data_IF_283064055247
#
_entry.id   IF_283064055247
#
_cell.length_a   1.000
_cell.length_b   1.000
_cell.length_c   1.000
_cell.angle_alpha   90.00
_cell.angle_beta   90.00
_cell.angle_gamma   90.00
#
_symmetry.space_group_name_H-M   'P 1'
#
loop_
_entity.id
_entity.type
_entity.pdbx_description
1 polymer ?
#
# COMPACT_ATOMS: atom_id res chain seq x y z
N UNK A 1 -54.15 -62.74 -18.95
CA UNK A 1 -52.07 -62.76 -18.11
C UNK A 1 -51.78 -61.76 -18.12
N UNK A 2 -52.11 -60.68 -17.37
CA UNK A 2 -51.43 -59.62 -17.80
C UNK A 2 -50.51 -59.23 -16.46
N UNK A 3 -49.42 -58.88 -16.58
CA UNK A 3 -47.69 -58.78 -15.70
C UNK A 3 -47.82 -57.59 -15.46
N UNK A 4 -48.32 -57.32 -14.21
CA UNK A 4 -48.13 -55.77 -13.71
C UNK A 4 -46.63 -55.26 -13.58
N UNK A 5 -46.32 -54.40 -13.73
CA UNK A 5 -44.67 -53.72 -14.15
C UNK A 5 -44.93 -53.08 -12.94
N UNK A 6 -45.07 -52.59 -11.58
CA UNK A 6 -44.21 -52.02 -10.88
C UNK A 6 -42.95 -50.75 -10.90
N UNK A 7 -42.68 -49.59 -11.22
CA UNK A 7 -42.18 -48.78 -11.21
C UNK A 7 -41.72 -47.99 -9.83
N UNK A 8 -40.59 -48.40 -9.52
CA UNK A 8 -40.41 -47.35 -8.05
C UNK A 8 -39.80 -46.24 -8.53
N UNK A 9 -40.42 -45.17 -8.24
CA UNK A 9 -39.53 -43.26 -8.63
C UNK A 9 -39.02 -43.50 -7.50
N UNK A 10 -37.40 -43.77 -7.18
CA UNK A 10 -36.65 -43.25 -5.97
C UNK A 10 -36.46 -41.47 -6.04
N UNK A 11 -37.20 -40.64 -5.42
CA UNK A 11 -37.05 -39.19 -5.78
C UNK A 11 -35.44 -39.20 -4.95
N UNK A 12 -34.21 -38.67 -5.66
CA UNK A 12 -33.32 -38.50 -5.06
C UNK A 12 -33.61 -36.76 -4.42
N UNK A 13 -33.92 -36.61 -3.11
CA UNK A 13 -34.00 -35.12 -2.53
C UNK A 13 -32.44 -34.80 -1.98
N UNK A 14 -31.85 -33.92 -3.40
CA UNK A 14 -30.50 -33.09 -3.25
C UNK A 14 -30.62 -32.19 -2.24
N UNK A 15 -30.03 -32.46 -1.09
CA UNK A 15 -30.14 -31.16 0.07
C UNK A 15 -29.01 -30.67 0.17
N UNK A 16 -29.54 -29.26 -1.13
CA UNK A 16 -28.61 -28.37 -1.01
C UNK A 16 -28.35 -27.62 0.08
N UNK A 17 -27.33 -27.61 1.30
CA UNK A 17 -27.03 -27.05 1.98
C UNK A 17 -26.74 -25.60 1.62
N UNK A 18 -27.40 -25.07 2.08
CA UNK A 18 -27.33 -23.55 2.10
C UNK A 18 -26.10 -23.03 2.31
N UNK A 19 -25.19 -23.12 1.93
CA UNK A 19 -24.13 -22.04 2.42
C UNK A 19 -24.03 -20.71 3.24
N UNK A 20 -24.54 -20.71 4.19
CA UNK A 20 -24.06 -19.58 5.42
C UNK A 20 -23.88 -18.33 4.23
N UNK A 21 -24.71 -17.04 4.06
CA UNK A 21 -24.37 -15.68 3.77
C UNK A 21 -22.56 -15.87 4.36
N UNK A 22 -22.01 -15.07 4.06
CA UNK A 22 -20.75 -14.72 4.67
C UNK A 22 -21.20 -13.70 5.66
N UNK A 23 -20.67 -13.77 6.78
CA UNK A 23 -20.76 -12.39 8.01
C UNK A 23 -20.68 -11.00 7.27
N UNK A 24 -22.23 -10.42 7.59
CA UNK A 24 -22.11 -9.03 6.74
C UNK A 24 -21.21 -7.97 7.39
N UNK A 25 -20.51 -7.18 6.81
CA UNK A 25 -19.52 -6.11 7.65
C UNK A 25 -20.72 -5.22 8.31
N UNK A 26 -20.45 -4.20 9.36
CA UNK A 26 -21.21 -3.63 10.09
C UNK A 26 -20.45 -2.24 10.39
N UNK A 27 -21.20 -1.21 10.81
CA UNK A 27 -20.78 -0.24 11.36
C UNK A 27 -21.53 0.44 12.55
N UNK A 28 -20.46 0.49 14.08
CA UNK A 28 -21.32 1.64 14.60
C UNK A 28 -21.37 2.26 15.14
N UNK A 29 -22.62 2.88 14.52
CA UNK A 29 -22.71 4.14 14.22
C UNK A 29 -22.63 4.74 15.87
N UNK A 30 -22.68 4.14 16.64
CA UNK A 30 -22.26 5.33 18.29
C UNK A 30 -20.80 5.80 18.28
N UNK A 31 -20.22 5.17 17.28
CA UNK A 31 -18.66 5.56 17.30
C UNK A 31 -18.14 6.39 15.73
N UNK A 32 -19.21 6.99 15.39
CA UNK A 32 -18.80 7.52 13.94
C UNK A 32 -19.22 9.44 14.45
N UNK A 33 -19.79 9.65 15.72
CA UNK A 33 -19.48 10.92 16.16
C UNK A 33 -17.83 11.12 16.66
N UNK A 34 -17.47 12.74 16.60
CA UNK A 34 -16.46 12.86 16.80
C UNK A 34 -16.45 14.29 17.30
N UNK A 35 -14.98 15.18 18.31
CA UNK A 35 -15.09 16.06 18.79
C UNK A 35 -14.80 17.10 17.84
N UNK A 36 -15.30 18.50 17.93
CA UNK A 36 -14.88 19.68 17.40
C UNK A 36 -13.25 19.88 17.84
N UNK A 37 -12.51 20.58 16.71
CA UNK A 37 -11.21 20.84 17.51
C UNK A 37 -11.37 21.90 18.06
N UNK A 38 -10.21 22.04 19.12
CA UNK A 38 -10.75 23.97 20.01
C UNK A 38 -10.38 24.75 19.03
N UNK A 39 -11.09 25.56 19.38
CA UNK A 39 -10.54 27.03 18.51
C UNK A 39 -11.06 26.65 17.38
N UNK A 40 -11.25 25.75 16.61
CA UNK A 40 -11.73 25.69 14.95
C UNK A 40 -13.70 25.27 14.88
N UNK A 41 -14.31 26.13 14.50
CA UNK A 41 -15.53 26.30 14.63
C UNK A 41 -15.96 25.31 13.16
N UNK A 42 -16.63 23.93 13.27
CA UNK A 42 -16.94 23.65 12.20
C UNK A 42 -18.64 23.17 11.96
N UNK A 43 -18.84 23.05 11.24
CA UNK A 43 -20.35 22.34 10.67
C UNK A 43 -19.90 20.46 10.64
N UNK A 44 -19.95 19.84 11.30
CA UNK A 44 -19.68 17.98 11.34
C UNK A 44 -21.05 17.39 11.12
N UNK A 45 -20.75 16.44 10.49
CA UNK A 45 -21.82 15.28 10.51
C UNK A 45 -21.15 14.24 9.91
N UNK A 46 -21.54 12.93 10.56
CA UNK A 46 -21.80 11.88 10.05
C UNK A 46 -22.81 10.48 10.08
N UNK A 47 -22.14 9.71 9.63
CA UNK A 47 -23.44 8.30 9.21
C UNK A 47 -23.02 7.41 8.78
N UNK A 48 -23.88 6.22 8.22
CA UNK A 48 -23.99 5.39 7.27
C UNK A 48 -24.50 5.61 5.45
N UNK A 49 -23.12 5.65 4.43
CA UNK A 49 -23.86 5.76 3.36
C UNK A 49 -23.32 5.07 2.45
N UNK A 50 -24.45 3.80 1.76
CA UNK A 50 -23.98 2.52 0.56
C UNK A 50 -23.22 1.70 1.55
N UNK A 51 -23.41 1.34 3.02
CA UNK A 51 -22.83 0.37 3.86
C UNK A 51 -21.31 1.16 4.36
N UNK A 52 -21.27 1.85 4.06
CA UNK A 52 -19.82 2.60 4.65
C UNK A 52 -20.25 3.68 5.43
N UNK A 53 -19.41 3.65 6.80
CA UNK A 53 -19.54 4.55 7.70
C UNK A 53 -18.51 6.02 6.95
N UNK A 54 -19.19 7.03 7.76
CA UNK A 54 -18.20 8.61 6.99
C UNK A 54 -18.59 8.96 8.10
N UNK A 55 -17.21 10.47 7.80
CA UNK A 55 -17.14 11.73 8.80
C UNK A 55 -17.22 12.97 7.41
N UNK A 56 -18.03 13.77 7.73
CA UNK A 56 -17.41 15.22 7.02
C UNK A 56 -17.27 16.19 8.23
N UNK A 57 -16.27 17.29 7.34
CA UNK A 57 -16.13 18.78 8.99
C UNK A 57 -15.94 20.08 7.60
N UNK A 58 -16.76 20.82 7.93
CA UNK A 58 -16.28 21.79 6.86
C UNK A 58 -16.57 23.19 7.94
N UNK A 59 -15.77 23.86 7.61
CA UNK A 59 -15.26 24.55 9.11
C UNK A 59 -16.03 26.34 8.19
N UNK A 60 -16.49 27.17 9.17
CA UNK A 60 -17.44 27.79 8.94
C UNK A 60 -16.66 28.59 8.33
N UNK A 61 -15.59 29.16 7.59
CA UNK A 61 -14.28 30.16 6.96
C UNK A 61 -13.87 29.05 5.81
N UNK A 62 -14.97 28.18 5.49
CA UNK A 62 -14.87 27.63 4.14
C UNK A 62 -14.62 28.03 3.17
N UNK A 63 -13.42 28.27 2.69
CA UNK A 63 -12.49 28.28 1.43
C UNK A 63 -13.19 27.79 0.06
N UNK A 64 -14.21 26.85 -0.32
CA UNK A 64 -14.46 26.15 -1.18
C UNK A 64 -13.95 24.91 -1.40
N UNK A 65 -12.85 24.32 -1.00
CA UNK A 65 -12.23 23.21 -1.34
C UNK A 65 -12.21 22.11 -0.29
N UNK A 66 -12.47 20.87 -0.56
CA UNK A 66 -12.94 19.76 0.02
C UNK A 66 -11.31 19.20 -0.33
N UNK A 67 -10.65 18.68 0.69
CA UNK A 67 -9.77 16.98 0.26
C UNK A 67 -10.31 15.79 0.97
N UNK A 68 -10.54 14.89 0.22
CA UNK A 68 -10.91 13.37 0.57
C UNK A 68 -9.73 12.89 1.71
N UNK A 69 -9.93 11.74 2.18
CA UNK A 69 -8.84 10.97 2.76
C UNK A 69 -9.66 9.50 2.68
N UNK A 70 -8.58 9.02 2.37
CA UNK A 70 -8.48 7.25 1.93
C UNK A 70 -7.59 6.70 3.06
N UNK A 71 -8.28 6.25 4.03
CA UNK A 71 -7.06 5.27 4.87
C UNK A 71 -6.82 4.26 4.42
N UNK A 72 -5.59 3.49 4.74
CA UNK A 72 -5.06 2.10 4.54
C UNK A 72 -5.54 0.66 5.18
N UNK A 73 -4.89 -0.51 4.61
CA UNK A 73 -5.29 -1.56 5.38
C UNK A 73 -5.77 -1.77 6.88
N UNK A 74 -7.09 -2.10 7.20
CA UNK A 74 -7.42 -2.36 8.20
C UNK A 74 -7.67 -3.75 9.00
N UNK A 75 -7.19 -4.80 7.63
CA UNK A 75 -7.02 -6.15 8.24
C UNK A 75 -8.61 -7.01 8.24
N UNK A 76 -9.21 -8.03 8.43
CA UNK A 76 -10.31 -8.52 7.90
C UNK A 76 -11.31 -8.78 8.72
N UNK A 77 -11.44 -7.83 9.73
CA UNK A 77 -11.97 -7.53 10.84
C UNK A 77 -13.70 -7.16 10.14
N UNK A 78 -15.00 -7.51 10.78
CA UNK A 78 -16.28 -6.84 10.15
C UNK A 78 -16.32 -5.60 10.27
N UNK A 79 -16.08 -5.17 11.96
CA UNK A 79 -16.16 -4.20 11.90
C UNK A 79 -15.68 -2.86 10.87
N UNK A 80 -16.32 -1.98 10.70
CA UNK A 80 -15.56 -0.93 9.66
C UNK A 80 -15.96 0.09 10.83
N UNK A 81 -14.35 1.20 10.61
CA UNK A 81 -14.08 2.21 11.34
C UNK A 81 -14.25 3.56 10.90
N UNK A 82 -13.97 4.81 10.85
CA UNK A 82 -13.62 5.82 10.20
C UNK A 82 -12.63 6.77 11.25
N UNK A 83 -11.58 6.94 10.62
CA UNK A 83 -10.44 8.01 11.12
C UNK A 83 -11.08 9.50 10.39
N UNK A 84 -10.08 10.38 11.60
CA UNK A 84 -10.58 12.02 11.24
C UNK A 84 -9.41 11.69 10.01
N UNK A 85 -9.35 12.98 9.18
CA UNK A 85 -7.77 12.82 8.37
C UNK A 85 -6.71 13.72 9.00
N UNK A 86 -5.66 12.76 8.95
CA UNK A 86 -4.24 13.40 9.84
C UNK A 86 -3.90 14.63 9.72
N UNK A 87 -4.10 15.27 8.38
CA UNK A 87 -4.09 16.61 8.45
C UNK A 87 -5.15 17.61 9.09
N UNK A 88 -6.22 17.15 9.71
CA UNK A 88 -7.54 17.78 9.82
C UNK A 88 -7.54 19.27 10.79
N UNK A 89 -6.70 19.27 11.38
CA UNK A 89 -6.39 20.46 12.22
C UNK A 89 -5.56 21.64 11.44
N UNK A 90 -4.88 21.56 10.61
CA UNK A 90 -4.26 22.74 9.50
C UNK A 90 -5.33 22.63 8.53
N UNK A 91 -6.03 21.51 7.97
CA UNK A 91 -7.06 22.02 7.34
C UNK A 91 -8.21 22.68 7.64
N UNK A 92 -8.73 22.74 8.75
CA UNK A 92 -9.94 23.43 9.24
C UNK A 92 -9.05 24.84 9.23
N UNK A 93 -7.80 25.09 10.04
CA UNK A 93 -7.65 26.10 10.06
C UNK A 93 -7.44 27.00 8.62
N UNK A 94 -6.85 26.35 7.87
CA UNK A 94 -6.62 27.44 6.48
C UNK A 94 -7.91 26.97 5.33
N UNK A 95 -9.42 26.63 6.10
CA UNK A 95 -10.60 26.90 5.53
C UNK A 95 -10.87 25.78 4.35
N UNK A 96 -9.96 24.80 4.66
CA UNK A 96 -10.25 23.52 4.03
C UNK A 96 -11.34 22.12 4.63
N UNK A 97 -12.66 22.44 3.84
CA UNK A 97 -13.51 20.91 4.59
C UNK A 97 -13.21 19.43 3.99
N UNK A 98 -13.22 18.58 4.74
CA UNK A 98 -12.38 17.23 4.53
C UNK A 98 -13.56 15.87 5.09
N UNK A 99 -13.32 15.10 4.36
CA UNK A 99 -14.14 13.67 4.20
C UNK A 99 -12.83 12.47 4.40
N UNK A 100 -13.91 11.50 5.21
CA UNK A 100 -13.38 10.26 4.99
C UNK A 100 -14.12 9.32 5.02
N UNK A 101 -14.13 8.25 4.48
CA UNK A 101 -15.34 6.98 4.40
C UNK A 101 -14.52 5.84 4.80
N UNK A 102 -15.14 4.64 5.87
CA UNK A 102 -14.69 3.72 6.28
C UNK A 102 -14.29 2.14 5.32
N UNK A 103 -14.79 2.76 3.95
CA UNK A 103 -15.14 2.02 2.90
C UNK A 103 -16.38 0.92 3.26
N UNK A 104 -16.72 0.08 2.61
CA UNK A 104 -17.92 -0.29 2.97
C UNK A 104 -17.43 -2.22 3.24
N UNK A 105 -16.59 -2.28 3.03
CA UNK A 105 -15.60 -3.36 3.34
C UNK A 105 -14.16 -3.17 3.59
N UNK A 106 -13.49 -4.04 4.42
CA UNK A 106 -12.44 -4.43 4.90
C UNK A 106 -11.58 -4.90 4.11
N UNK A 107 -10.86 -6.14 4.27
CA UNK A 107 -9.36 -6.52 3.96
C UNK A 107 -8.72 -5.81 2.57
N UNK A 108 -7.74 -6.26 1.50
CA UNK A 108 -7.77 -5.48 0.34
C UNK A 108 -8.52 -5.25 -0.74
N UNK A 109 -9.18 -3.81 -0.41
CA UNK A 109 -10.29 -4.33 -1.27
C UNK A 109 -9.88 -2.65 -1.76
N UNK A 110 -9.53 -2.50 -2.41
CA UNK A 110 -8.76 -0.57 -2.94
C UNK A 110 -10.02 -0.30 -3.86
N UNK A 111 -10.24 -1.32 -4.47
CA UNK A 111 -11.72 -1.17 -6.04
C UNK A 111 -12.95 -0.59 -4.74
N UNK A 112 -13.24 -1.23 -3.86
CA UNK A 112 -14.52 -0.60 -3.19
C UNK A 112 -14.13 0.50 -2.58
N UNK A 113 -12.64 0.58 -2.18
CA UNK A 113 -12.56 1.87 -1.83
C UNK A 113 -12.34 3.04 -2.31
N UNK A 114 -12.01 2.91 -3.38
CA UNK A 114 -12.55 3.89 -4.52
C UNK A 114 -13.52 4.63 -4.76
N UNK A 115 -14.78 3.25 -5.01
CA UNK A 115 -16.44 3.73 -5.25
C UNK A 115 -16.89 4.22 -4.08
N UNK A 116 -16.66 4.21 -2.58
CA UNK A 116 -17.14 4.81 -1.36
C UNK A 116 -16.26 5.78 -1.42
N UNK A 117 -15.04 6.45 -1.43
CA UNK A 117 -14.62 7.74 -1.33
C UNK A 117 -15.26 8.61 -2.59
N UNK A 118 -15.29 8.01 -3.89
CA UNK A 118 -16.26 8.78 -4.51
C UNK A 118 -17.59 9.01 -4.42
N UNK A 119 -18.01 7.81 -3.90
CA UNK A 119 -19.90 8.58 -3.49
C UNK A 119 -19.92 8.91 -2.30
N UNK A 120 -19.21 9.60 -1.15
CA UNK A 120 -18.75 10.17 -0.21
C UNK A 120 -18.65 11.83 -0.93
N UNK A 121 -17.67 12.21 -1.64
CA UNK A 121 -17.61 13.24 -2.53
C UNK A 121 -18.90 13.42 -3.18
N UNK A 122 -20.03 13.17 -3.04
CA UNK A 122 -20.51 13.38 -4.09
C UNK A 122 -21.64 13.59 -3.20
N UNK A 123 -21.73 12.62 -1.79
CA UNK A 123 -22.35 13.48 -0.79
C UNK A 123 -22.06 14.62 0.18
N UNK A 124 -20.86 14.83 -0.03
CA UNK A 124 -20.21 15.96 0.70
C UNK A 124 -21.27 17.13 -0.03
N UNK A 125 -20.86 17.23 -1.40
CA UNK A 125 -21.62 18.07 -2.62
C UNK A 125 -23.12 18.30 -2.43
N UNK A 126 -23.68 17.62 -1.96
CA UNK A 126 -25.21 17.23 -1.71
C UNK A 126 -25.45 18.38 -0.52
N UNK A 127 -24.62 17.82 0.51
CA UNK A 127 -24.80 18.00 1.85
C UNK A 127 -24.53 19.86 2.36
N UNK A 128 -23.63 19.98 1.90
CA UNK A 128 -22.63 21.42 2.34
C UNK A 128 -22.57 22.13 0.98
N UNK A 129 -22.79 21.72 0.23
CA UNK A 129 -22.59 22.60 -1.52
C UNK A 129 -21.70 21.93 -2.43
N UNK A 130 -21.36 22.62 -3.48
CA UNK A 130 -20.05 22.06 -4.69
C UNK A 130 -18.92 22.68 -4.13
N UNK A 131 -17.89 21.77 -3.67
CA UNK A 131 -16.56 22.36 -3.55
C UNK A 131 -16.33 22.85 -5.25
N UNK A 132 -15.27 23.80 -4.95
CA UNK A 132 -15.00 24.67 -6.50
C UNK A 132 -13.53 23.76 -6.41
N UNK A 133 -12.74 23.34 -5.78
CA UNK A 133 -11.66 22.16 -5.76
C UNK A 133 -12.12 21.03 -4.93
N UNK A 134 -11.60 20.29 -5.33
CA UNK A 134 -10.91 18.82 -4.68
C UNK A 134 -10.11 17.81 -4.84
N UNK A 135 -9.74 17.69 -3.83
CA UNK A 135 -7.76 16.91 -3.85
C UNK A 135 -8.35 15.83 -2.99
N UNK A 136 -7.53 14.84 -3.37
CA UNK A 136 -7.57 13.12 -3.18
C UNK A 136 -6.49 12.94 -2.15
N UNK A 137 -6.36 12.57 -1.32
CA UNK A 137 -4.99 12.12 0.16
C UNK A 137 -5.40 10.99 0.56
N UNK A 138 -4.62 10.50 0.35
CA UNK A 138 -4.48 8.77 1.03
C UNK A 138 -2.93 8.01 1.31
N UNK A 139 -3.29 6.86 2.43
CA UNK A 139 -2.14 6.72 3.08
C UNK A 139 -1.89 5.47 2.74
N UNK A 140 -1.28 4.17 2.44
CA UNK A 140 -0.57 2.64 1.88
C UNK A 140 -1.86 2.31 1.12
N UNK A 141 -2.90 1.69 1.55
CA UNK A 141 -3.86 0.76 0.73
C UNK A 141 -4.81 1.97 0.04
N UNK A 142 -4.93 3.11 0.81
CA UNK A 142 -5.47 4.46 0.93
C UNK A 142 -4.90 5.13 -0.06
N UNK A 143 -3.46 5.09 -0.20
CA UNK A 143 -2.33 5.55 -1.54
C UNK A 143 -2.79 5.13 -2.93
N UNK A 144 -3.15 4.26 -2.90
CA UNK A 144 -3.48 2.96 -3.09
C UNK A 144 -5.19 3.49 -4.54
N UNK A 145 -5.86 3.41 -3.74
CA UNK A 145 -7.01 3.94 -3.58
C UNK A 145 -7.52 5.46 -4.46
N UNK A 146 -6.01 6.41 -3.73
CA UNK A 146 -5.91 7.76 -4.42
C UNK A 146 -5.47 7.63 -5.49
N UNK A 147 -3.80 7.01 -6.02
CA UNK A 147 -4.02 6.49 -7.29
C UNK A 147 -5.44 5.93 -8.67
N UNK A 148 -5.85 4.89 -7.93
CA UNK A 148 -7.53 4.50 -8.92
C UNK A 148 -8.29 5.43 -8.94
N UNK A 149 -8.86 6.76 -8.28
CA UNK A 149 -9.26 7.68 -7.73
C UNK A 149 -9.06 8.93 -8.95
N UNK A 150 -7.75 9.26 -9.02
CA UNK A 150 -7.20 9.96 -9.25
C UNK A 150 -7.14 10.16 -11.22
N UNK A 151 -6.92 8.17 -11.23
CA UNK A 151 -7.15 7.65 -12.68
C UNK A 151 -8.54 7.69 -13.20
N UNK A 152 -9.42 7.39 -12.37
CA UNK A 152 -10.95 6.89 -13.17
C UNK A 152 -11.86 8.12 -12.92
N UNK A 153 -11.51 9.09 -12.38
CA UNK A 153 -12.62 10.31 -11.84
C UNK A 153 -11.64 11.89 -12.50
N UNK A 154 -11.02 11.63 -12.98
CA UNK A 154 -9.92 13.56 -13.32
C UNK A 154 -10.79 14.45 -13.41
N UNK A 155 -12.34 14.39 -13.67
CA UNK A 155 -13.43 15.37 -13.64
C UNK A 155 -13.81 15.58 -12.37
N UNK A 156 -13.01 15.08 -11.76
CA UNK A 156 -13.98 15.11 -10.13
C UNK A 156 -13.23 15.86 -9.18
N UNK A 157 -11.85 15.10 -9.36
CA UNK A 157 -11.09 15.90 -8.29
C UNK A 157 -9.52 16.30 -9.34
N UNK A 158 -9.06 17.92 -8.76
CA UNK A 158 -8.03 18.63 -9.22
C UNK A 158 -6.78 18.40 -8.63
N UNK A 159 -6.17 17.40 -7.43
CA UNK A 159 -5.18 16.98 -7.25
C UNK A 159 -4.88 15.71 -6.75
N UNK A 160 -4.32 15.16 -6.32
CA UNK A 160 -4.09 13.69 -5.57
C UNK A 160 -2.13 13.62 -4.87
N UNK A 161 -2.49 13.23 -4.14
CA UNK A 161 -1.65 13.03 -2.77
C UNK A 161 -1.55 11.69 -1.75
N UNK A 162 -1.11 10.70 -3.30
CA UNK A 162 -0.92 9.37 -2.43
C UNK A 162 0.45 9.49 -1.41
N UNK A 163 0.14 9.03 -0.19
CA UNK A 163 1.54 8.74 0.49
C UNK A 163 1.72 7.11 1.40
N UNK A 164 2.75 7.04 0.79
CA UNK A 164 3.02 5.82 0.92
C UNK A 164 2.85 4.58 0.36
N UNK A 165 2.03 5.21 -0.78
CA UNK A 165 1.07 4.45 -1.76
C UNK A 165 1.29 3.13 -2.09
N UNK A 166 0.52 1.97 -2.40
CA UNK A 166 0.59 0.82 -3.35
C UNK A 166 0.09 0.69 -4.75
N UNK A 167 1.09 2.02 -5.34
CA UNK A 167 0.88 2.64 -6.59
C UNK A 167 1.27 1.59 -7.72
N UNK A 168 1.71 0.29 -7.91
CA UNK A 168 2.27 -0.98 -8.17
C UNK A 168 1.33 -2.02 -8.33
N UNK A 169 0.12 -1.93 -7.08
CA UNK A 169 -0.90 -2.96 -7.57
C UNK A 169 -0.41 -4.07 -6.94
N UNK A 170 -0.33 -5.04 -7.70
CA UNK A 170 0.33 -6.79 -7.57
C UNK A 170 1.17 -6.69 -7.40
N UNK A 171 2.04 -5.95 -7.73
CA UNK A 171 3.86 -5.45 -7.71
C UNK A 171 4.07 -5.79 -6.12
N UNK A 172 2.86 -5.48 -5.25
CA UNK A 172 3.18 -5.23 -3.74
C UNK A 172 3.04 -7.05 -3.44
N UNK A 173 2.17 -7.83 -3.88
CA UNK A 173 1.97 -9.05 -3.78
C UNK A 173 2.81 -10.03 -3.83
N UNK A 174 3.05 -9.96 -5.69
CA UNK A 174 4.32 -10.07 -6.06
C UNK A 174 5.57 -10.15 -5.27
N UNK A 175 6.06 -8.50 -4.57
CA UNK A 175 7.36 -8.58 -3.88
C UNK A 175 7.37 -9.65 -2.57
N UNK A 176 6.11 -10.19 -2.02
CA UNK A 176 5.97 -10.58 -1.04
C UNK A 176 6.13 -12.10 -0.74
N UNK A 177 5.75 -12.52 -2.50
CA UNK A 177 6.11 -14.04 -2.58
C UNK A 177 7.85 -13.93 -3.31
N UNK A 178 7.91 -13.06 -4.12
CA UNK A 178 9.35 -12.90 -4.04
C UNK A 178 10.61 -12.63 -2.87
N UNK A 179 10.18 -12.75 -1.70
CA UNK A 179 10.76 -12.32 -0.27
C UNK A 179 10.68 -13.89 -0.06
N UNK A 180 9.37 -14.59 -0.17
CA UNK A 180 9.57 -15.51 0.53
C UNK A 180 10.04 -16.62 -0.05
N UNK A 181 9.43 -17.15 -1.46
CA UNK A 181 10.51 -17.79 -2.42
C UNK A 181 12.02 -17.91 -2.64
N UNK A 182 12.58 -16.58 -2.71
CA UNK A 182 13.53 -16.58 -2.87
C UNK A 182 14.67 -16.70 -0.90
N UNK A 183 14.22 -16.56 -0.05
CA UNK A 183 14.49 -17.02 1.17
C UNK A 183 14.59 -18.80 1.53
N UNK A 184 13.23 -19.03 0.93
CA UNK A 184 13.72 -20.87 0.82
C UNK A 184 14.29 -21.69 0.37
N UNK A 185 14.71 -20.86 -1.57
CA UNK A 185 15.11 -21.38 -1.98
C UNK A 185 16.83 -21.03 -1.29
N UNK A 186 17.64 -19.78 -0.77
CA UNK A 186 18.66 -19.70 -0.76
C UNK A 186 18.97 -20.30 0.97
N UNK A 187 17.96 -20.40 1.84
CA UNK A 187 18.24 -21.42 2.87
C UNK A 187 18.17 -22.37 2.84
N UNK A 188 18.10 -23.44 1.75
CA UNK A 188 17.86 -24.34 1.05
C UNK A 188 16.66 -25.57 2.09
N UNK A 189 15.76 -24.94 2.97
CA UNK A 189 15.15 -25.46 3.84
C UNK A 189 13.57 -25.72 2.64
N UNK A 190 13.02 -26.99 2.75
CA UNK A 190 11.69 -27.25 1.58
C UNK A 190 11.20 -27.02 2.05
N UNK A 191 9.90 -25.86 1.30
CA UNK A 191 8.67 -25.85 1.82
C UNK A 191 8.10 -25.09 0.08
N UNK A 192 6.97 -25.18 0.08
CA UNK A 192 6.64 -25.02 -1.34
C UNK A 192 5.67 -23.98 -0.82
N UNK A 193 5.32 -23.18 -1.95
CA UNK A 193 4.30 -21.84 -1.70
C UNK A 193 3.06 -22.65 -2.91
N UNK A 194 2.45 -22.58 -2.18
CA UNK A 194 1.08 -21.82 -1.20
C UNK A 194 1.55 -22.31 0.43
N UNK A 195 2.31 -21.59 1.17
CA UNK A 195 2.93 -22.69 2.34
C UNK A 195 1.79 -23.23 3.05
N UNK A 196 1.88 -23.76 4.09
CA UNK A 196 0.96 -24.79 5.09
C UNK A 196 0.50 -24.08 6.09
N UNK A 197 0.21 -24.24 7.16
CA UNK A 197 -0.23 -23.79 8.55
C UNK A 197 0.93 -23.21 9.26
N UNK A 198 1.85 -24.48 9.17
CA UNK A 198 3.21 -24.76 9.93
C UNK A 198 4.61 -23.99 9.70
N UNK A 199 4.10 -22.91 8.05
CA UNK A 199 5.07 -22.37 7.59
C UNK A 199 5.62 -21.31 8.87
N UNK A 200 5.08 -20.86 9.51
CA UNK A 200 5.85 -19.36 10.67
C UNK A 200 6.00 -20.29 11.59
N UNK A 201 5.64 -20.52 11.65
CA UNK A 201 5.87 -21.78 13.52
C UNK A 201 7.17 -22.61 13.13
N UNK A 202 7.70 -23.72 12.51
CA UNK A 202 8.43 -24.47 11.92
C UNK A 202 9.22 -24.01 10.62
N UNK A 203 8.42 -23.60 9.23
CA UNK A 203 9.65 -23.36 8.14
C UNK A 203 10.07 -22.20 8.76
N UNK A 204 9.85 -20.91 8.59
CA UNK A 204 10.45 -19.52 9.12
C UNK A 204 11.57 -19.52 10.16
N UNK A 205 11.63 -20.19 11.14
CA UNK A 205 12.70 -20.44 12.06
C UNK A 205 13.67 -21.22 11.31
N UNK A 206 13.61 -22.26 11.27
CA UNK A 206 14.43 -23.05 10.00
C UNK A 206 15.29 -22.60 8.80
N UNK A 207 14.69 -21.66 8.13
CA UNK A 207 15.08 -20.70 6.99
C UNK A 207 15.85 -19.56 7.66
N UNK A 208 15.24 -18.98 8.61
CA UNK A 208 16.13 -17.46 9.43
C UNK A 208 17.65 -18.22 10.09
N UNK A 209 17.43 -19.72 10.63
CA UNK A 209 18.90 -20.09 11.04
C UNK A 209 19.63 -20.68 10.06
N UNK A 210 19.34 -21.14 8.90
CA UNK A 210 20.00 -21.65 7.82
C UNK A 210 20.98 -20.32 6.81
N UNK A 211 19.94 -18.90 7.26
CA UNK A 211 20.42 -18.03 6.24
C UNK A 211 21.42 -17.12 7.15
N UNK A 212 21.76 -17.35 8.45
CA UNK A 212 22.54 -16.75 9.69
C UNK A 212 22.62 -17.23 10.92
N UNK A 213 23.61 -16.85 11.61
CA UNK A 213 23.76 -17.34 12.85
C UNK A 213 23.43 -16.77 13.62
N UNK A 214 22.76 -15.22 13.36
CA UNK A 214 22.03 -14.24 14.23
C UNK A 214 20.99 -13.58 13.07
N UNK A 215 20.16 -13.98 12.42
CA UNK A 215 19.26 -13.08 11.05
C UNK A 215 18.72 -12.30 12.11
N UNK A 216 17.91 -10.88 11.51
CA UNK A 216 19.06 -10.03 10.45
C UNK A 216 20.12 -9.74 10.08
N UNK A 217 20.87 -9.87 11.82
CA UNK A 217 22.10 -8.62 11.91
C UNK A 217 23.31 -9.66 11.24
N UNK A 218 23.44 -10.80 11.84
CA UNK A 218 24.51 -11.62 11.04
C UNK A 218 24.40 -13.03 9.87
N UNK A 219 24.53 -12.24 8.96
CA UNK A 219 24.50 -13.30 7.67
C UNK A 219 25.28 -14.12 7.50
N UNK A 220 25.11 -15.40 7.19
CA UNK A 220 26.13 -16.12 5.70
C UNK A 220 25.99 -15.45 4.33
N UNK A 221 26.59 -16.74 3.67
CA UNK A 221 26.74 -16.01 2.12
C UNK A 221 25.50 -15.97 1.58
N UNK A 222 24.74 -17.42 1.80
CA UNK A 222 22.98 -17.04 1.42
C UNK A 222 22.60 -16.36 1.95
N UNK A 223 22.45 -15.77 3.32
CA UNK A 223 21.80 -14.98 3.70
C UNK A 223 22.39 -13.23 3.28
N UNK A 224 23.40 -13.03 2.64
CA UNK A 224 23.92 -11.90 2.51
C UNK A 224 23.37 -11.64 0.69
N UNK A 225 23.10 -13.08 -0.05
CA UNK A 225 22.30 -13.09 -1.50
C UNK A 225 21.27 -12.49 -1.24
N UNK A 226 20.39 -13.04 -0.12
CA UNK A 226 18.85 -13.04 0.07
C UNK A 226 18.55 -11.43 0.58
N UNK A 227 19.31 -10.71 1.33
CA UNK A 227 19.52 -9.53 1.51
C UNK A 227 19.75 -8.45 0.53
N UNK A 228 20.60 -8.80 -0.57
CA UNK A 228 20.82 -8.25 -1.85
C UNK A 228 19.96 -8.36 -2.60
N UNK A 229 18.90 -9.45 -3.01
CA UNK A 229 17.48 -9.51 -3.88
C UNK A 229 16.68 -8.77 -3.48
N UNK A 230 16.36 -8.86 -2.25
CA UNK A 230 15.70 -7.94 -1.10
C UNK A 230 15.93 -6.66 -1.61
N UNK A 231 17.07 -6.19 -1.38
CA UNK A 231 16.99 -4.86 -1.85
C UNK A 231 17.19 -4.56 -3.16
N UNK A 232 17.38 -4.86 -4.13
CA UNK A 232 16.87 -5.14 -6.02
C UNK A 232 15.68 -5.04 -5.98
N UNK A 233 14.07 -6.41 -5.47
CA UNK A 233 13.47 -5.92 -6.10
C UNK A 233 12.57 -5.46 -5.06
N UNK A 234 13.45 -4.06 -3.84
CA UNK A 234 12.40 -3.38 -2.97
C UNK A 234 12.60 -1.98 -3.74
N UNK A 235 13.66 -1.71 -4.80
CA UNK A 235 13.66 -0.58 -5.16
C UNK A 235 14.94 0.30 -5.49
N UNK A 236 16.09 -0.71 -5.29
CA UNK A 236 17.24 -0.95 -5.60
C UNK A 236 18.18 -0.52 -4.50
N UNK A 237 19.60 -0.29 -4.47
CA UNK A 237 20.86 0.49 -3.57
C UNK A 237 20.02 1.99 -3.18
N UNK A 238 19.61 2.11 -2.07
CA UNK A 238 19.28 3.61 -1.35
C UNK A 238 19.79 3.39 -0.23
N UNK A 239 19.55 4.94 0.38
CA UNK A 239 19.86 5.09 1.70
C UNK A 239 18.66 4.72 2.53
N UNK A 240 19.25 4.57 4.25
CA UNK A 240 17.95 3.76 4.68
C UNK A 240 17.30 2.03 4.62
N UNK A 241 18.41 1.56 3.06
CA UNK A 241 17.38 0.37 3.01
C UNK A 241 18.16 -0.99 4.29
N UNK A 242 19.48 -0.34 4.69
CA UNK A 242 20.28 -1.64 5.51
C UNK A 242 19.35 -1.15 6.77
N UNK A 243 18.87 0.09 7.62
CA UNK A 243 17.82 0.36 8.27
C UNK A 243 16.51 -0.56 8.41
N UNK A 244 16.23 0.18 7.94
CA UNK A 244 14.67 -1.15 6.80
C UNK A 244 14.42 -2.70 7.25
N UNK A 245 16.19 -3.27 6.86
CA UNK A 245 16.41 -4.66 6.71
C UNK A 245 15.84 -4.50 8.21
N UNK A 246 17.28 -4.10 8.86
CA UNK A 246 17.00 -4.51 10.41
C UNK A 246 15.65 -4.01 11.13
N UNK A 247 15.00 -3.39 10.68
CA UNK A 247 13.43 -2.56 11.35
C UNK A 247 12.69 -4.24 11.12
N UNK A 248 12.22 -4.35 9.79
CA UNK A 248 11.17 -5.07 8.81
C UNK A 248 11.52 -6.49 9.51
N UNK A 249 12.84 -7.32 9.27
CA UNK A 249 13.45 -8.45 10.13
C UNK A 249 13.29 -8.59 11.13
N UNK A 250 14.23 -7.52 12.26
CA UNK A 250 14.37 -8.14 13.20
C UNK A 250 13.12 -7.47 14.02
N UNK A 251 13.04 -5.53 14.34
CA UNK A 251 12.36 -5.14 14.85
C UNK A 251 10.71 -5.57 14.98
N UNK A 252 10.11 -5.43 13.71
CA UNK A 252 9.19 -6.60 13.21
C UNK A 252 8.57 -7.87 13.42
N UNK A 253 9.72 -8.42 14.00
CA UNK A 253 9.60 -9.96 13.63
C UNK A 253 9.65 -10.71 12.51
N UNK A 254 8.87 -11.83 12.46
CA UNK A 254 8.24 -12.39 11.15
C UNK A 254 7.66 -11.54 10.00
N UNK A 255 7.30 -10.67 10.37
CA UNK A 255 5.92 -9.86 9.58
C UNK A 255 6.35 -9.84 8.28
N UNK A 256 7.71 -9.83 7.03
CA UNK A 256 7.77 -9.85 6.23
C UNK A 256 7.58 -11.26 5.57
N UNK A 257 7.66 -12.51 6.58
CA UNK A 257 7.73 -13.63 6.10
C UNK A 257 5.84 -14.58 6.37
N UNK A 258 5.56 -13.34 7.37
CA UNK A 258 3.78 -13.39 7.35
C UNK A 258 3.09 -13.27 6.33
N UNK A 259 3.39 -11.98 5.72
CA UNK A 259 2.88 -11.68 4.11
C UNK A 259 2.40 -12.98 3.18
N UNK A 260 3.67 -13.74 3.47
CA UNK A 260 3.63 -14.89 1.98
C UNK A 260 2.79 -15.70 2.66
N UNK A 261 2.17 -15.62 3.89
CA UNK A 261 1.08 -17.07 4.08
C UNK A 261 -0.43 -16.99 3.45
N UNK A 262 -0.30 -17.43 2.14
CA UNK A 262 -1.37 -17.10 1.42
C UNK A 262 -1.48 -15.51 1.25
N UNK A 263 -2.96 -15.55 0.60
CA UNK A 263 -3.41 -13.74 0.13
C UNK A 263 -4.56 -13.50 1.47
N UNK A 264 -3.84 -13.92 2.40
CA UNK A 264 -4.63 -13.56 3.28
C UNK A 264 -5.32 -12.00 3.69
N UNK A 265 -4.16 -10.71 3.05
CA UNK A 265 -4.60 -9.73 3.08
C UNK A 265 -6.00 -9.31 1.67
N UNK A 266 -6.21 -10.21 1.11
CA UNK A 266 -6.94 -10.15 -0.03
C UNK A 266 -8.41 -10.42 0.48
N UNK A 267 -9.20 -9.77 -0.57
CA UNK A 267 -10.61 -10.07 0.05
C UNK A 267 -11.44 -11.44 -0.26
N UNK A 268 -10.83 -12.48 -1.44
CA UNK A 268 -11.33 -13.51 -1.89
C UNK A 268 -10.26 -13.63 -2.92
N UNK A 269 -10.22 -15.42 -3.06
CA UNK A 269 -9.54 -16.25 -3.75
C UNK A 269 -9.79 -17.40 -4.36
N UNK A 270 -10.63 -17.63 -5.35
CA UNK A 270 -10.34 -18.81 -6.40
C UNK A 270 -8.88 -19.44 -6.91
N UNK A 271 -8.22 -18.97 -6.94
CA UNK A 271 -6.50 -18.95 -7.47
C UNK A 271 -5.67 -17.90 -6.46
N UNK A 272 -4.61 -18.32 -7.11
CA UNK A 272 -3.60 -17.06 -7.12
C UNK A 272 -3.67 -16.26 -7.60
N UNK A 273 -3.30 -14.92 -6.74
CA UNK A 273 -3.21 -13.39 -7.31
C UNK A 273 -1.95 -13.17 -7.75
N UNK A 274 -0.58 -13.94 -6.74
CA UNK A 274 0.52 -13.38 -7.07
C UNK A 274 1.29 -14.55 -8.31
N UNK A 275 2.54 -13.71 -8.66
CA UNK A 275 3.78 -14.72 -9.63
C UNK A 275 4.45 -14.08 -9.37
N UNK A 276 5.33 -14.82 -10.04
CA UNK A 276 7.26 -14.47 -10.41
C UNK A 276 8.04 -15.31 -11.56
N UNK A 277 7.05 -15.45 -12.87
CA UNK A 277 7.26 -16.79 -13.46
C UNK A 277 7.80 -15.79 -14.17
N UNK A 278 8.08 -15.23 -14.48
CA UNK A 278 8.91 -13.58 -15.26
C UNK A 278 10.00 -13.00 -15.14
N UNK A 279 10.12 -13.07 -13.83
CA UNK A 279 11.07 -12.42 -12.78
C UNK A 279 12.63 -12.70 -13.11
N UNK A 280 13.11 -12.05 -13.51
CA UNK A 280 14.89 -11.88 -13.20
C UNK A 280 15.55 -11.63 -11.66
N UNK A 281 15.81 -13.07 -11.27
CA UNK A 281 16.23 -12.24 -9.91
C UNK A 281 17.91 -12.17 -9.44
N UNK A 282 18.83 -10.76 -9.30
CA UNK A 282 20.28 -10.81 -8.95
C UNK A 282 20.25 -10.74 -7.70
N UNK A 283 21.39 -10.61 -7.57
CA UNK A 283 22.47 -10.32 -6.06
C UNK A 283 23.34 -8.92 -5.91
N UNK A 284 23.16 -8.01 -7.59
CA UNK A 284 24.34 -7.17 -7.34
C UNK A 284 23.49 -6.43 -8.53
N UNK A 285 24.19 -4.89 -9.03
CA UNK A 285 23.78 -3.99 -10.17
C UNK A 285 24.43 -4.73 -11.72
N UNK A 286 24.73 -5.87 -11.66
CA UNK A 286 25.32 -6.12 -12.84
C UNK A 286 24.45 -6.52 -13.57
N UNK A 287 24.13 -6.22 -14.99
CA UNK A 287 23.03 -6.90 -15.37
C UNK A 287 23.01 -7.85 -16.30
N UNK A 288 24.58 -8.71 -16.01
CA UNK A 288 24.83 -9.93 -16.94
C UNK A 288 24.85 -10.96 -15.11
N UNK A 289 23.92 -12.06 -15.53
CA UNK A 289 24.00 -12.98 -14.70
C UNK A 289 25.23 -13.91 -14.05
N UNK A 290 25.77 -13.61 -13.06
CA UNK A 290 26.67 -14.66 -12.80
C UNK A 290 25.69 -16.16 -12.35
N UNK A 291 27.23 -17.39 -12.32
CA UNK A 291 26.91 -18.50 -12.55
C UNK A 291 25.66 -18.67 -10.83
N UNK A 292 26.17 -18.24 -9.75
CA UNK A 292 25.65 -18.25 -8.87
C UNK A 292 23.61 -17.75 -9.13
N UNK A 293 23.56 -16.45 -9.78
CA UNK A 293 22.32 -16.28 -9.98
C UNK A 293 21.74 -16.84 -11.27
N UNK A 294 22.50 -17.45 -11.93
CA UNK A 294 22.18 -18.21 -12.74
C UNK A 294 21.24 -19.96 -12.48
N UNK A 295 22.36 -20.00 -11.50
CA UNK A 295 21.50 -21.54 -10.45
C UNK A 295 20.34 -21.32 -9.91
N UNK A 296 20.43 -20.21 -9.23
CA UNK A 296 19.23 -19.06 -8.48
C UNK A 296 17.74 -19.68 -8.73
N UNK A 297 18.16 -18.52 -10.46
CA UNK A 297 16.95 -18.70 -10.97
C UNK A 297 16.37 -20.05 -11.59
N UNK A 298 16.96 -20.53 -11.90
CA UNK A 298 16.72 -22.26 -12.45
C UNK A 298 16.09 -22.73 -11.16
N UNK A 299 16.53 -22.73 -9.83
CA UNK A 299 15.91 -23.23 -8.77
C UNK A 299 14.62 -22.83 -8.10
N UNK A 300 14.87 -21.63 -7.86
CA UNK A 300 13.67 -21.04 -7.55
C UNK A 300 12.38 -21.52 -7.46
N UNK A 301 11.64 -21.47 -6.74
CA UNK A 301 9.92 -21.47 -6.97
C UNK A 301 9.20 -21.22 -7.63
N UNK A 302 8.76 -20.92 -9.26
CA UNK A 302 8.13 -20.41 -10.15
C UNK A 302 6.16 -20.62 -9.54
N UNK A 303 5.47 -19.87 -9.71
CA UNK A 303 4.45 -19.28 -9.30
C UNK A 303 3.69 -18.18 -10.38
N UNK A 304 2.50 -19.03 -11.09
CA UNK A 304 1.84 -18.17 -12.15
C UNK A 304 0.63 -17.99 -11.45
N UNK A 305 -0.07 -16.45 -11.38
CA UNK A 305 -1.17 -16.32 -11.15
C UNK A 305 -2.13 -16.68 -11.80
N UNK A 306 -3.33 -16.81 -10.94
CA UNK A 306 -4.57 -17.15 -11.83
C UNK A 306 -5.26 -16.06 -12.67
N UNK A 307 -4.92 -16.29 -14.12
CA UNK A 307 -5.53 -14.87 -14.92
C UNK A 307 -6.89 -14.83 -14.72
N UNK A 308 -8.09 -14.70 -13.95
CA UNK A 308 -9.21 -14.46 -13.24
C UNK A 308 -8.95 -13.46 -12.13
N UNK A 309 -7.89 -13.95 -11.21
CA UNK A 309 -7.33 -13.05 -10.12
C UNK A 309 -6.99 -12.07 -10.57
N UNK A 310 -6.07 -11.92 -11.54
CA UNK A 310 -5.71 -10.33 -11.78
C UNK A 310 -6.31 -9.38 -12.95
N UNK A 311 -7.39 -10.00 -13.47
CA UNK A 311 -8.11 -9.07 -13.94
C UNK A 311 -8.69 -7.30 -13.32
N UNK A 312 -8.99 -6.43 -14.13
CA UNK A 312 -9.46 -5.30 -13.17
C UNK A 312 -10.71 -5.60 -12.72
N UNK A 313 -11.69 -6.53 -12.59
CA UNK A 313 -12.85 -6.48 -12.63
C UNK A 313 -12.91 -8.40 -11.50
N UNK A 314 -11.52 -9.11 -11.12
CA UNK A 314 -10.89 -9.80 -11.26
C UNK A 314 -11.61 -10.28 -9.78
N UNK A 315 -11.48 -11.27 -8.80
CA UNK A 315 -12.02 -12.22 -7.96
C UNK A 315 -11.02 -11.81 -7.12
N UNK A 316 -9.51 -10.83 -6.89
CA UNK A 316 -8.90 -10.41 -6.47
C UNK A 316 -9.19 -8.96 -5.86
N UNK A 317 -10.36 -8.44 -6.74
CA UNK A 317 -10.64 -6.87 -6.32
C UNK A 317 -9.57 -6.00 -6.26
N UNK A 318 -8.39 -6.14 -6.81
CA UNK A 318 -6.91 -5.41 -6.47
C UNK A 318 -7.14 -4.29 -8.56
N UNK A 319 -7.65 -3.64 -7.94
CA UNK A 319 -7.61 -2.57 -9.19
C UNK A 319 -6.36 -1.98 -9.86
N UNK A 320 -5.79 -2.26 -10.95
CA UNK A 320 -4.69 -1.62 -11.23
C UNK A 320 -4.61 0.01 -11.57
N UNK A 321 -3.64 0.30 -11.31
CA UNK A 321 -3.34 1.66 -11.92
C UNK A 321 -2.87 1.54 -13.14
N UNK A 322 -2.66 2.40 -13.97
CA UNK A 322 -2.13 2.02 -15.37
C UNK A 322 -1.37 2.98 -15.72
N UNK A 323 -1.34 3.92 -14.95
CA UNK A 323 -0.55 5.45 -15.20
C UNK A 323 -1.28 6.07 -16.10
N UNK A 324 -2.76 6.01 -16.25
CA UNK A 324 -3.40 7.39 -17.39
C UNK A 324 -4.11 8.47 -16.45
N UNK A 325 -2.83 9.13 -15.59
CA UNK A 325 -2.64 10.54 -14.94
C UNK A 325 -3.15 11.53 -15.74
N UNK A 326 -4.47 12.06 -15.52
CA UNK A 326 -4.69 13.74 -16.14
C UNK A 326 -4.16 14.42 -15.82
N UNK A 327 -4.70 14.46 -13.89
CA UNK A 327 -4.36 15.82 -13.04
C UNK A 327 -3.39 15.91 -12.29
N UNK A 328 -2.77 16.63 -11.65
CA UNK A 328 -1.49 16.55 -10.82
C UNK A 328 -1.54 16.25 -9.79
N UNK A 329 -0.53 14.82 -9.65
CA UNK A 329 -0.41 14.32 -8.28
C UNK A 329 1.39 14.38 -7.67
N UNK A 330 1.44 14.89 -6.25
CA UNK A 330 2.76 14.72 -5.90
C UNK A 330 1.92 13.45 -4.50
N UNK A 331 3.49 12.65 -4.94
CA UNK A 331 3.38 11.18 -3.96
C UNK A 331 4.88 11.35 -2.82
N UNK A 332 4.25 10.98 -2.04
CA UNK A 332 5.58 11.06 -0.59
C UNK A 332 5.78 9.53 -0.14
N UNK A 333 7.17 9.03 -0.29
CA UNK A 333 7.48 7.73 0.60
C UNK A 333 8.71 7.74 1.04
N UNK A 334 8.65 6.27 2.14
CA UNK A 334 10.12 6.63 3.02
C UNK A 334 10.76 5.64 2.48
N UNK A 335 12.09 5.89 2.40
CA UNK A 335 12.99 5.19 1.88
C UNK A 335 13.22 3.68 2.38
N UNK A 336 13.31 3.41 3.75
CA UNK A 336 13.59 2.50 4.20
C UNK A 336 12.47 1.61 4.69
N UNK A 337 11.33 1.51 3.97
CA UNK A 337 10.14 0.93 3.95
C UNK A 337 9.70 -0.71 2.94
N UNK A 338 9.43 -1.29 3.51
CA UNK A 338 9.62 -2.92 3.40
C UNK A 338 8.64 -3.35 3.40
N UNK A 339 7.48 -3.09 3.96
CA UNK A 339 6.26 -3.93 4.14
C UNK A 339 5.74 -2.66 2.28
N UNK A 340 5.71 -1.79 2.32
CA UNK A 340 5.30 -0.97 1.14
C UNK A 340 6.12 -0.38 0.23
N UNK A 341 7.20 -1.44 -0.51
CA UNK A 341 8.66 -1.07 -0.84
C UNK A 341 8.42 0.66 -1.61
N UNK A 342 10.32 0.94 -1.84
CA UNK A 342 10.03 1.97 -2.33
C UNK A 342 10.01 1.75 -4.57
N UNK A 343 10.26 0.37 -4.59
CA UNK A 343 10.23 0.26 -5.79
C UNK A 343 7.98 0.63 -6.49
N UNK A 344 7.22 0.59 -5.32
CA UNK A 344 6.02 1.28 -5.50
C UNK A 344 5.86 2.56 -6.54
N UNK A 345 7.00 3.29 -5.96
CA UNK A 345 7.10 4.83 -6.40
C UNK A 345 7.59 4.64 -8.27
N UNK A 346 8.33 3.94 -8.30
CA UNK A 346 9.49 3.83 -9.48
C UNK A 346 8.41 3.03 -10.83
N UNK A 347 7.58 1.39 -10.20
CA UNK A 347 6.80 1.35 -11.11
C UNK A 347 5.53 2.09 -11.94
N UNK A 348 5.19 2.98 -10.86
CA UNK A 348 4.09 3.48 -11.21
C UNK A 348 4.47 5.29 -12.03
N UNK A 349 5.54 5.52 -12.02
CA UNK A 349 6.47 6.32 -13.13
C UNK A 349 7.02 5.88 -13.96
N UNK A 350 7.05 4.40 -13.92
CA UNK A 350 7.40 3.20 -15.49
C UNK A 350 6.05 3.84 -16.01
N UNK A 351 5.01 3.80 -15.66
CA UNK A 351 3.35 3.16 -16.26
C UNK A 351 3.14 5.30 -16.88
N UNK A 352 2.80 5.72 -15.81
CA UNK A 352 2.98 7.51 -16.29
C UNK A 352 3.81 7.56 -17.51
N UNK A 353 5.36 7.13 -17.38
CA UNK A 353 6.12 7.60 -18.56
C UNK A 353 5.86 7.02 -20.04
N UNK A 354 5.40 5.57 -19.50
CA UNK A 354 4.66 4.82 -21.21
C UNK A 354 3.56 5.79 -21.51
N UNK A 355 2.42 6.35 -20.83
CA UNK A 355 1.57 7.08 -21.57
C UNK A 355 1.73 8.24 -21.85
N UNK A 356 3.16 8.91 -21.31
CA UNK A 356 3.69 10.20 -21.94
C UNK A 356 2.58 11.18 -21.25
N UNK A 357 2.75 10.65 -19.56
CA UNK A 357 1.80 11.66 -18.49
C UNK A 357 2.82 12.38 -17.57
N UNK A 358 3.97 11.73 -17.28
CA UNK A 358 5.33 12.40 -16.32
C UNK A 358 5.02 13.83 -16.16
N UNK A 359 4.48 14.83 -16.64
CA UNK A 359 4.38 16.11 -16.60
C UNK A 359 3.70 16.52 -15.71
N UNK A 360 2.52 15.17 -15.14
CA UNK A 360 1.35 15.66 -14.12
C UNK A 360 1.36 14.60 -13.08
N UNK A 361 2.76 13.64 -12.61
CA UNK A 361 3.28 13.35 -11.56
C UNK A 361 4.91 14.10 -11.20
N UNK A 362 4.77 14.32 -9.61
CA UNK A 362 6.09 14.28 -8.99
C UNK A 362 6.18 13.31 -7.84
N UNK A 363 7.36 12.83 -7.49
CA UNK A 363 7.39 12.01 -6.82
C UNK A 363 8.28 11.97 -5.68
N UNK A 364 8.30 12.16 -4.35
CA UNK A 364 9.22 13.01 -3.17
C UNK A 364 9.25 11.83 -2.37
N UNK A 365 11.07 11.28 -1.61
CA UNK A 365 11.57 10.51 -1.22
C UNK A 365 11.90 11.36 0.57
N UNK A 366 11.26 10.30 1.66
CA UNK A 366 12.00 11.16 2.99
C UNK A 366 12.57 9.52 3.62
N UNK A 367 13.62 10.24 4.44
CA UNK A 367 14.40 9.43 4.95
C UNK A 367 13.58 8.82 6.34
N UNK A 368 13.13 7.50 6.04
CA UNK A 368 12.56 6.81 7.83
C UNK A 368 12.43 5.28 6.92
N UNK A 369 12.21 4.77 7.97
CA UNK A 369 12.32 3.05 7.78
C UNK A 369 10.87 2.33 8.24
N UNK A 370 10.33 3.53 8.66
CA UNK A 370 8.95 2.83 9.11
C UNK A 370 8.00 2.75 7.89
N UNK A 371 6.61 2.49 7.62
CA UNK A 371 5.89 2.46 6.97
C UNK A 371 4.91 3.86 7.39
N UNK A 372 4.46 4.61 6.22
CA UNK A 372 3.69 5.66 6.71
C UNK A 372 4.05 6.86 7.09
N UNK A 373 5.77 6.46 7.85
CA UNK A 373 6.33 6.85 8.90
C UNK A 373 6.64 8.90 8.42
N UNK A 374 5.69 9.84 8.68
CA UNK A 374 6.08 11.06 8.01
C UNK A 374 5.98 11.77 9.02
N UNK A 375 6.59 12.67 9.13
CA UNK A 375 6.51 14.02 10.02
C UNK A 375 5.32 15.08 9.69
N UNK A 376 4.78 15.28 10.51
CA UNK A 376 3.43 16.32 10.10
C UNK A 376 4.07 17.17 9.18
N UNK A 377 4.74 18.11 9.79
CA UNK A 377 5.68 18.96 8.71
C UNK A 377 6.08 18.63 7.13
N UNK A 378 6.72 17.55 6.89
CA UNK A 378 6.21 16.93 5.39
C UNK A 378 5.41 16.67 4.92
N UNK A 379 4.29 16.20 5.57
CA UNK A 379 2.88 16.55 5.07
C UNK A 379 2.22 17.43 4.25
N UNK A 380 2.35 18.25 5.42
CA UNK A 380 1.82 19.71 5.34
C UNK A 380 2.51 20.75 4.38
N UNK A 381 3.63 20.22 3.71
CA UNK A 381 4.68 21.11 3.01
C UNK A 381 4.47 20.16 2.03
N UNK A 382 3.54 18.53 1.10
CA UNK A 382 3.44 17.95 0.02
C UNK A 382 2.04 18.53 -0.52
N UNK A 383 1.37 18.90 1.06
CA UNK A 383 0.19 18.90 0.80
C UNK A 383 0.00 21.00 -0.23
N UNK A 384 0.80 21.49 0.73
CA UNK A 384 0.77 22.85 0.24
C UNK A 384 1.32 23.01 -1.10
N UNK A 385 2.39 21.96 -1.41
CA UNK A 385 2.94 22.31 -2.68
C UNK A 385 2.47 21.76 -3.71
N UNK A 386 1.36 20.79 -3.41
CA UNK A 386 -0.03 19.97 -4.30
C UNK A 386 -0.95 21.44 -4.93
N UNK A 387 -0.93 21.67 -3.81
CA UNK A 387 -2.17 23.07 -4.37
C UNK A 387 -1.52 24.08 -4.49
N UNK A 388 -0.42 24.53 -4.73
CA UNK A 388 0.29 25.80 -5.35
C UNK A 388 0.40 24.97 -6.72
N UNK A 389 0.38 23.87 -6.76
CA UNK A 389 1.44 23.51 -8.18
C UNK A 389 -1.19 23.25 -9.08
N UNK A 390 -1.78 22.45 -7.92
CA UNK A 390 -3.00 23.18 -9.09
C UNK A 390 -3.67 24.22 -9.23
N UNK A 391 -3.07 25.21 -7.99
CA UNK A 391 -4.14 26.73 -8.53
C UNK A 391 -3.25 27.62 -8.55
N UNK A 392 -1.69 27.04 -9.27
CA UNK A 392 -1.05 28.67 -9.40
C UNK A 392 -0.34 28.40 -11.08
N UNK A 393 -0.35 26.64 -10.74
CA UNK A 393 0.30 25.73 -12.24
C UNK A 393 1.74 25.94 -11.78
N UNK A 394 2.18 25.97 -10.90
CA UNK A 394 3.59 25.87 -10.47
C UNK A 394 4.19 24.45 -10.16
N UNK A 395 4.48 23.63 -10.99
CA UNK A 395 4.74 22.47 -10.65
C UNK A 395 6.03 22.28 -10.08
N UNK A 396 5.84 21.95 -8.77
CA UNK A 396 6.97 21.31 -7.43
C UNK A 396 8.21 20.99 -8.04
N UNK A 397 9.27 20.80 -6.97
CA UNK A 397 10.23 19.70 -7.68
C UNK A 397 10.10 18.36 -6.86
N UNK A 398 10.83 17.75 -7.29
CA UNK A 398 10.85 15.93 -6.71
C UNK A 398 12.30 15.47 -7.05
N UNK A 399 11.95 14.28 -6.83
CA UNK A 399 13.75 12.92 -6.50
C UNK A 399 13.01 12.32 -8.30
N UNK A 400 14.75 12.11 -8.82
CA UNK A 400 14.06 10.92 -9.83
C UNK A 400 14.19 9.78 -9.77
N UNK A 401 13.24 9.23 -9.61
CA UNK A 401 12.75 8.07 -8.91
C UNK A 401 13.54 6.53 -9.06
N UNK A 402 13.33 6.57 -11.10
CA UNK A 402 14.21 5.76 -12.13
C UNK A 402 15.19 5.89 -12.31
N UNK A 403 16.12 6.79 -11.84
CA UNK A 403 17.66 6.79 -11.96
C UNK A 403 18.27 6.24 -10.43
N UNK A 404 18.89 4.95 -11.23
CA UNK A 404 19.55 4.35 -10.30
C UNK A 404 20.70 5.21 -9.45
N UNK A 405 21.65 5.84 -10.01
CA UNK A 405 22.82 6.54 -9.53
C UNK A 405 22.23 7.31 -8.75
N UNK A 406 21.28 7.89 -8.86
CA UNK A 406 20.18 9.10 -7.99
C UNK A 406 19.86 8.80 -6.93
N UNK A 407 18.94 7.54 -6.97
CA UNK A 407 18.49 6.72 -5.93
C UNK A 407 19.14 6.29 -4.59
N UNK A 408 20.27 5.57 -5.33
CA UNK A 408 21.58 4.97 -4.60
C UNK A 408 22.50 6.17 -3.82
N UNK A 409 22.19 7.90 -4.45
CA UNK A 409 23.07 8.56 -3.48
C UNK A 409 22.96 9.01 -2.34
N UNK A 410 24.46 8.92 -1.19
CA UNK A 410 23.84 9.32 0.11
C UNK A 410 23.12 10.41 0.70
N UNK A 411 22.67 11.17 -0.62
CA UNK A 411 21.94 12.59 -0.77
C UNK A 411 20.31 12.63 -0.73
N UNK A 412 20.43 11.27 -1.57
CA UNK A 412 18.60 11.17 -1.38
C UNK A 412 18.01 10.92 -0.13
N UNK A 413 16.32 11.21 -0.87
CA UNK A 413 15.86 11.83 0.18
C UNK A 413 15.88 12.54 1.50
N UNK A 414 16.99 13.65 1.52
CA UNK A 414 17.44 14.72 2.11
C UNK A 414 16.62 15.74 2.17
N UNK A 415 16.02 16.00 0.90
CA UNK A 415 15.10 17.39 -0.06
C UNK A 415 14.10 17.44 0.98
N UNK A 416 13.84 16.39 0.96
CA UNK A 416 12.15 16.52 1.70
C UNK A 416 12.23 15.86 2.97
N UNK A 417 13.00 15.69 3.52
CA UNK A 417 13.19 15.06 4.84
C UNK A 417 12.95 15.77 6.02
N UNK A 418 11.88 16.46 6.82
CA UNK A 418 12.26 17.63 8.13
C UNK A 418 13.48 16.78 9.08
N UNK A 419 14.45 17.44 9.10
CA UNK A 419 15.40 17.15 9.89
C UNK A 419 15.09 17.60 11.56
N UNK A 420 14.74 18.14 11.75
CA UNK A 420 14.30 18.41 13.14
C UNK A 420 13.15 17.67 14.20
N UNK A 421 12.37 16.97 12.98
CA UNK A 421 10.89 16.11 13.02
C UNK A 421 11.91 14.95 14.11
N UNK A 422 11.23 14.69 14.95
CA UNK A 422 11.56 13.65 16.23
C UNK A 422 11.10 12.03 15.49
N UNK A 423 12.17 11.55 15.33
CA UNK A 423 11.89 10.12 14.72
C UNK A 423 12.37 8.77 15.38
N UNK A 424 11.48 7.85 14.96
CA UNK A 424 11.35 6.07 15.86
C UNK A 424 12.94 6.14 16.38
N UNK A 425 13.89 6.37 15.65
CA UNK A 425 15.43 6.44 16.41
C UNK A 425 15.68 7.29 17.31
N UNK A 426 14.88 8.12 17.57
CA UNK A 426 15.16 9.20 19.15
C UNK A 426 14.61 8.31 20.20
N UNK A 427 13.69 7.28 19.63
CA UNK A 427 13.52 5.93 21.29
C UNK A 427 14.94 5.14 21.43
N UNK A 428 15.63 5.15 22.59
CA UNK A 428 16.94 4.46 22.96
C UNK A 428 17.06 2.91 22.39
N UNK A 429 15.53 2.66 22.63
CA UNK A 429 15.72 1.02 22.21
C UNK A 429 15.86 0.62 20.77
N UNK A 430 15.38 1.91 19.88
CA UNK A 430 15.44 2.10 18.32
C UNK A 430 16.66 2.50 17.90
N UNK A 431 17.81 3.58 19.19
CA UNK A 431 18.63 3.84 18.16
C UNK A 431 19.99 3.41 17.58
N UNK A 432 20.06 1.69 17.15
CA UNK A 432 20.67 1.91 16.68
C UNK A 432 20.51 1.57 14.85
N UNK A 433 19.14 1.82 15.18
CA UNK A 433 18.66 1.98 13.87
C UNK A 433 18.42 3.45 13.05
N UNK A 434 19.38 4.04 14.05
CA UNK A 434 19.72 5.67 13.44
C UNK A 434 20.59 5.97 12.28
N UNK A 435 19.88 6.41 11.01
CA UNK A 435 20.71 5.76 9.65
C UNK A 435 21.77 7.11 9.50
N UNK A 436 22.63 7.24 9.01
CA UNK A 436 23.84 8.52 9.12
C UNK A 436 22.77 10.24 8.45
N UNK A 437 23.54 10.85 9.05
CA UNK A 437 22.93 12.29 9.02
C UNK A 437 23.06 12.44 7.07
N UNK A 438 21.76 13.46 6.76
CA UNK A 438 21.70 13.88 5.26
C UNK A 438 23.84 14.89 5.26
N UNK A 439 24.16 14.31 4.17
CA UNK A 439 25.80 15.13 3.96
C UNK A 439 25.33 16.77 4.09
N UNK A 440 26.07 17.64 4.89
CA UNK A 440 25.98 18.67 4.31
C UNK A 440 26.11 19.48 2.69
N UNK A 441 25.06 20.22 2.04
CA UNK A 441 25.07 20.63 0.56
C UNK A 441 26.45 21.15 0.31
#
# INVERSE_FOLDING_TARGET
MLKHILALAASLLVAHAALAAPPAYFVDESRLSFAEVPGLASEREWGVHNGAGYRMEKPLNWNGKLVMWAHGYRGVGLELTVDNHPLRTFLLANGYAWAASSYSRNAYDPAQGAKDTHALTQLFGAQFGQPSRTYITGASMGGHVTGIVAEQWPQTYDGAMPICGVLGDYELFDYFLDFNVAAQTLSGVGDTYPYGDDYLSATVPATKAALGPSFPYALNASGLQFKALVQLRSGGVRPLFDQGWMFWNGVAGDFLFGLGVGDGTLPRQPGLAVQNYDVVYQFDTDPALSAAEQLFNQNVQRVTADPQARRRNGLANVTPTTGDLHIPMLTLHTLGDLFVPFHMEQEYARRVGAKGLSRNLVQRATRDYGHCAFAPGELVTTFVDLVKWVEGGVKPAGDDVLNPAAVASPTFGCTYTDKAAPRQWDNPALAFLKPPACPAP
#
